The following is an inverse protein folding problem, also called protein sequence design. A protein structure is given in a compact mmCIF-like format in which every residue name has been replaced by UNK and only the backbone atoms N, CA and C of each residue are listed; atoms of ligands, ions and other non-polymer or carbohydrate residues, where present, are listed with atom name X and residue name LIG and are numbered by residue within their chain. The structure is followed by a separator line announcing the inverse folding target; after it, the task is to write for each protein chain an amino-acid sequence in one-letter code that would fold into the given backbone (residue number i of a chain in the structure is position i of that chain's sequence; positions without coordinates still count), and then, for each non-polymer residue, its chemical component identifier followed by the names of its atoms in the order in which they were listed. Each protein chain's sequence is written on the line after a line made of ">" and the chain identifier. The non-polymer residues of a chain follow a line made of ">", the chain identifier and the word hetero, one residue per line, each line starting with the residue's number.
data_IF_918301319752
#
_entry.id   IF_918301319752
#
_cell.length_a   1.000
_cell.length_b   1.000
_cell.length_c   1.000
_cell.angle_alpha   90.00
_cell.angle_beta   90.00
_cell.angle_gamma   90.00
#
_symmetry.space_group_name_H-M   'P 1'
#
loop_
_entity.id
_entity.type
_entity.pdbx_description
1 polymer ?
#
# COMPACT_ATOMS: atom_id res chain seq x y z
N UNK A 1 -40.74 51.72 37.63
CA UNK A 1 -39.54 50.87 38.13
C UNK A 1 -39.24 49.67 37.52
N UNK A 2 -38.27 49.06 37.01
CA UNK A 2 -37.50 47.93 36.59
C UNK A 2 -37.62 47.06 35.61
N UNK A 3 -37.97 47.16 34.43
CA UNK A 3 -37.65 45.92 33.66
C UNK A 3 -37.11 44.70 33.91
N UNK A 4 -37.46 43.20 33.90
CA UNK A 4 -36.12 42.64 33.28
C UNK A 4 -36.84 41.33 32.63
N UNK A 5 -36.83 41.79 31.67
CA UNK A 5 -37.66 40.72 30.18
C UNK A 5 -36.87 41.22 29.06
N UNK A 6 -35.26 41.77 29.12
CA UNK A 6 -34.30 41.30 28.21
C UNK A 6 -33.02 40.12 28.46
N UNK A 7 -33.87 38.80 27.64
CA UNK A 7 -33.13 38.13 27.82
C UNK A 7 -31.45 38.61 26.59
N UNK A 8 -30.57 38.31 27.23
CA UNK A 8 -29.40 38.63 25.31
C UNK A 8 -29.08 37.18 24.29
N UNK A 9 -29.43 38.39 23.76
CA UNK A 9 -29.49 37.02 22.22
C UNK A 9 -28.34 36.44 22.20
N UNK A 10 -28.38 35.04 22.50
CA UNK A 10 -26.95 34.36 22.37
C UNK A 10 -26.42 34.53 21.14
N UNK A 11 -24.97 34.59 21.41
CA UNK A 11 -24.47 34.90 19.77
C UNK A 11 -24.49 33.38 19.00
N UNK A 12 -24.38 33.92 17.40
CA UNK A 12 -24.27 33.09 16.53
C UNK A 12 -23.21 32.34 16.31
N UNK A 13 -22.65 31.73 17.16
CA UNK A 13 -21.64 30.60 16.63
C UNK A 13 -21.74 30.01 15.21
N UNK A 14 -20.92 30.50 14.46
CA UNK A 14 -20.38 29.81 13.01
C UNK A 14 -18.96 28.59 13.17
N UNK A 15 -20.26 28.09 13.14
CA UNK A 15 -19.38 26.50 12.66
C UNK A 15 -19.94 25.56 11.99
N UNK A 16 -20.14 25.83 10.41
CA UNK A 16 -20.58 24.56 9.80
C UNK A 16 -20.10 24.56 8.36
N UNK A 17 -18.85 25.53 8.37
CA UNK A 17 -18.35 25.86 6.99
C UNK A 17 -16.91 24.96 6.82
N UNK A 18 -16.49 24.00 8.11
CA UNK A 18 -15.29 23.55 7.38
C UNK A 18 -14.96 21.98 7.59
N UNK A 19 -16.06 21.29 7.20
CA UNK A 19 -15.88 19.98 7.30
C UNK A 19 -16.25 19.13 5.70
N UNK A 20 -16.24 20.20 4.96
CA UNK A 20 -16.17 19.96 3.39
C UNK A 20 -15.23 19.88 2.58
N UNK A 21 -13.82 20.45 3.13
CA UNK A 21 -12.49 20.89 2.65
C UNK A 21 -11.62 19.80 2.55
N UNK A 22 -11.80 19.22 4.47
CA UNK A 22 -10.71 17.74 4.05
C UNK A 22 -11.37 16.85 3.35
N UNK A 23 -12.68 16.38 3.10
CA UNK A 23 -12.77 15.23 2.48
C UNK A 23 -12.64 15.68 0.35
N UNK A 24 -12.70 17.00 0.56
CA UNK A 24 -12.42 16.61 -1.07
C UNK A 24 -10.47 16.94 -1.19
N UNK A 25 -9.61 17.41 -0.45
CA UNK A 25 -8.55 17.51 -0.72
C UNK A 25 -7.82 15.85 -1.30
N UNK A 26 -8.77 14.75 -0.19
CA UNK A 26 -8.29 13.49 -0.07
C UNK A 26 -8.33 12.35 -1.37
N UNK A 27 -10.23 12.89 -1.75
CA UNK A 27 -10.38 12.29 -3.28
C UNK A 27 -9.60 13.52 -4.09
N UNK A 28 -9.44 14.63 -4.03
CA UNK A 28 -8.06 14.91 -5.45
C UNK A 28 -7.23 14.05 -5.59
N UNK A 29 -6.65 13.48 -4.48
CA UNK A 29 -5.76 13.02 -4.34
C UNK A 29 -5.63 11.86 -5.21
N UNK A 30 -6.59 10.97 -5.58
CA UNK A 30 -7.07 9.64 -6.28
C UNK A 30 -7.29 9.77 -7.94
N UNK A 31 -7.15 11.31 -8.19
CA UNK A 31 -7.31 11.84 -9.13
C UNK A 31 -6.49 12.18 -10.41
N UNK A 32 -5.18 12.47 -9.61
CA UNK A 32 -4.15 12.46 -10.44
C UNK A 32 -3.71 10.82 -10.82
N UNK A 33 -4.23 10.81 -11.78
CA UNK A 33 -3.41 9.30 -12.57
C UNK A 33 -2.10 9.75 -13.43
N UNK A 34 -0.69 9.44 -12.96
CA UNK A 34 0.68 9.86 -13.41
C UNK A 34 0.32 9.72 -15.02
N UNK A 35 0.81 10.69 -15.45
CA UNK A 35 0.26 11.36 -17.00
C UNK A 35 2.07 10.43 -17.68
N UNK A 36 2.27 9.80 -17.51
CA UNK A 36 3.17 8.94 -18.15
C UNK A 36 2.80 9.32 -19.43
N UNK A 37 4.68 9.52 -19.77
CA UNK A 37 4.84 10.34 -21.21
C UNK A 37 5.33 8.98 -22.12
N UNK A 38 4.16 8.56 -22.63
CA UNK A 38 3.90 7.39 -23.56
C UNK A 38 4.89 7.04 -24.55
N UNK A 39 5.94 7.43 -24.97
CA UNK A 39 6.94 7.82 -25.93
C UNK A 39 8.08 6.70 -25.31
N UNK A 40 8.18 5.98 -23.99
CA UNK A 40 8.96 4.85 -23.74
C UNK A 40 8.93 3.87 -23.65
N UNK A 41 7.66 3.15 -23.06
CA UNK A 41 6.82 2.62 -22.36
C UNK A 41 6.98 0.70 -23.70
N UNK A 42 7.54 1.38 -24.71
CA UNK A 42 7.15 -0.30 -26.02
C UNK A 42 7.54 -1.12 -25.65
N UNK A 43 9.08 -1.16 -24.98
CA UNK A 43 10.05 -2.22 -25.04
C UNK A 43 10.12 -2.69 -23.49
N UNK A 44 9.61 -2.34 -22.82
CA UNK A 44 9.73 -2.92 -21.11
C UNK A 44 8.66 -4.14 -21.07
N UNK A 45 9.39 -5.08 -21.52
CA UNK A 45 8.47 -6.71 -21.35
C UNK A 45 8.01 -6.80 -20.38
N UNK A 46 6.28 -6.68 -19.84
CA UNK A 46 6.05 -7.18 -18.78
C UNK A 46 6.43 -8.77 -18.41
N UNK A 47 6.75 -9.19 -19.08
CA UNK A 47 7.64 -10.61 -18.77
C UNK A 47 8.97 -10.32 -17.90
N UNK A 48 9.65 -9.17 -17.86
CA UNK A 48 10.71 -9.19 -16.64
C UNK A 48 10.35 -8.50 -15.55
N UNK A 49 9.03 -8.47 -15.42
CA UNK A 49 8.88 -7.25 -14.26
C UNK A 49 8.36 -7.58 -12.52
N UNK A 50 7.99 -9.01 -12.79
CA UNK A 50 7.90 -9.54 -11.60
C UNK A 50 7.74 -10.82 -11.64
N UNK A 51 9.56 -11.35 -11.07
CA UNK A 51 10.06 -13.19 -10.59
C UNK A 51 9.32 -13.32 -8.93
N UNK A 52 8.39 -14.17 -8.99
CA UNK A 52 8.03 -14.56 -7.96
C UNK A 52 8.71 -16.08 -7.56
N UNK A 53 8.60 -16.54 -6.70
CA UNK A 53 8.54 -18.68 -6.56
C UNK A 53 7.61 -19.15 -6.89
N UNK A 54 7.95 -20.26 -7.68
CA UNK A 54 7.34 -21.59 -8.11
C UNK A 54 6.70 -22.28 -6.88
N UNK A 55 5.50 -22.41 -6.54
CA UNK A 55 5.04 -23.30 -5.71
C UNK A 55 5.57 -24.60 -5.71
N UNK A 56 5.90 -25.28 -6.74
CA UNK A 56 6.30 -26.56 -6.93
C UNK A 56 7.98 -26.36 -6.43
N UNK A 57 8.85 -25.51 -6.43
CA UNK A 57 10.06 -25.54 -5.96
C UNK A 57 10.38 -25.25 -4.39
N UNK A 58 9.26 -24.82 -4.02
CA UNK A 58 9.25 -24.52 -2.61
C UNK A 58 8.91 -25.75 -1.34
N UNK A 59 9.47 -25.45 -0.19
CA UNK A 59 9.45 -26.86 0.64
C UNK A 59 8.13 -27.34 0.94
N UNK A 60 7.82 -28.38 0.82
CA UNK A 60 6.50 -28.99 0.52
C UNK A 60 6.37 -30.44 1.71
N UNK A 61 6.80 -30.06 3.07
CA UNK A 61 6.98 -31.19 3.82
C UNK A 61 5.94 -31.08 4.67
N UNK A 62 5.30 -32.33 5.04
CA UNK A 62 4.13 -32.39 6.16
C UNK A 62 4.18 -31.62 7.17
N UNK A 63 4.92 -31.23 7.85
CA UNK A 63 5.64 -30.64 8.82
C UNK A 63 5.60 -29.04 8.84
N UNK A 64 5.64 -28.35 7.39
CA UNK A 64 6.32 -27.36 7.29
C UNK A 64 5.10 -26.65 6.63
N UNK A 65 4.67 -25.06 7.25
CA UNK A 65 3.59 -24.32 6.78
C UNK A 65 3.85 -23.88 5.07
N UNK A 66 2.77 -24.63 4.83
CA UNK A 66 1.96 -24.53 2.87
C UNK A 66 2.12 -23.21 2.44
N UNK A 67 2.43 -22.56 1.45
CA UNK A 67 1.98 -21.31 0.74
C UNK A 67 -0.02 -21.06 0.50
N UNK A 68 -0.36 -20.41 0.95
CA UNK A 68 -1.99 -20.00 0.94
C UNK A 68 -2.24 -18.54 1.08
N UNK A 69 -3.02 -18.06 0.77
CA UNK A 69 -3.78 -16.88 0.56
C UNK A 69 -3.43 -15.65 1.55
N UNK A 70 -2.81 -15.79 2.59
CA UNK A 70 -2.00 -14.80 3.36
C UNK A 70 0.09 -14.75 2.67
N UNK A 71 0.18 -15.93 2.76
CA UNK A 71 1.72 -15.72 1.76
C UNK A 71 1.18 -15.19 0.34
N UNK A 72 0.34 -15.42 -0.34
CA UNK A 72 0.28 -14.62 -1.54
C UNK A 72 -0.11 -13.23 -1.35
N UNK A 73 -0.81 -12.76 -0.35
CA UNK A 73 -1.30 -11.76 -0.29
C UNK A 73 0.09 -10.69 0.27
N UNK A 74 1.07 -11.44 1.29
CA UNK A 74 2.30 -10.36 1.29
C UNK A 74 3.15 -10.51 0.05
N UNK A 75 3.37 -11.40 -0.71
CA UNK A 75 4.24 -11.49 -2.03
C UNK A 75 4.19 -10.39 -2.73
N UNK A 76 2.05 -10.31 -2.89
CA UNK A 76 1.57 -9.59 -4.02
C UNK A 76 1.57 -7.38 -3.21
N UNK A 77 1.64 -7.87 -1.59
CA UNK A 77 2.55 -6.61 -1.10
C UNK A 77 3.66 -5.96 -1.79
N UNK A 78 4.67 -6.92 -1.58
CA UNK A 78 5.96 -6.99 -1.09
C UNK A 78 6.22 -6.40 -2.92
N UNK A 79 5.24 -6.60 -4.17
CA UNK A 79 5.36 -6.86 -5.50
C UNK A 79 4.78 -4.83 -5.85
N UNK A 80 3.94 -4.82 -5.45
CA UNK A 80 3.37 -3.03 -5.05
C UNK A 80 4.26 -2.58 -4.96
N UNK A 81 5.66 -3.04 -3.93
CA UNK A 81 6.70 -1.73 -3.11
C UNK A 81 7.77 -2.23 -3.77
N UNK A 82 8.38 -3.28 -4.62
CA UNK A 82 9.13 -3.33 -5.12
C UNK A 82 10.38 -2.31 -5.59
N UNK A 83 9.40 -0.99 -6.03
CA UNK A 83 10.46 0.10 -6.64
C UNK A 83 10.84 0.64 -5.27
N UNK A 84 9.98 0.82 -4.12
CA UNK A 84 10.44 1.53 -3.31
C UNK A 84 12.08 0.95 -2.47
N UNK A 85 11.36 -0.64 -2.61
CA UNK A 85 12.81 -1.79 -1.58
C UNK A 85 14.01 -1.85 -2.71
N UNK A 86 13.88 -1.37 -4.33
CA UNK A 86 15.22 -1.40 -4.68
C UNK A 86 15.85 -0.27 -4.31
N UNK A 87 14.73 1.09 -4.52
CA UNK A 87 15.59 2.62 -3.79
C UNK A 87 16.55 2.74 -2.45
N UNK A 88 15.98 1.71 -1.44
CA UNK A 88 16.30 1.83 -0.32
C UNK A 88 17.56 0.77 -0.22
N UNK A 89 18.53 -0.07 -1.19
CA UNK A 89 19.12 -0.87 -1.63
C UNK A 89 19.57 -1.71 -0.31
N UNK A 90 18.16 -2.45 0.13
CA UNK A 90 18.68 -3.51 1.14
C UNK A 90 19.72 -4.20 0.90
N UNK A 91 20.95 -4.42 2.10
CA UNK A 91 22.06 -5.44 2.48
C UNK A 91 21.87 -6.17 2.99
N UNK A 92 20.28 -6.79 3.59
CA UNK A 92 20.04 -7.82 4.69
C UNK A 92 18.73 -8.12 4.42
N UNK A 93 18.19 -8.79 4.29
CA UNK A 93 16.96 -9.58 4.61
C UNK A 93 16.20 -10.28 5.46
N UNK A 94 15.80 -10.54 6.18
CA UNK A 94 15.60 -11.57 7.11
C UNK A 94 14.08 -11.83 7.63
N UNK A 95 13.47 -12.81 6.96
CA UNK A 95 11.98 -13.64 7.59
C UNK A 95 12.21 -14.15 8.83
N UNK A 96 10.82 -14.23 9.78
CA UNK A 96 10.87 -14.63 11.03
C UNK A 96 9.50 -15.69 10.41
N UNK A 97 10.24 -16.85 10.87
CA UNK A 97 8.90 -18.45 10.29
C UNK A 97 8.76 -18.36 8.78
N UNK A 98 9.88 -18.25 8.35
CA UNK A 98 9.42 -18.46 6.41
C UNK A 98 8.90 -19.72 6.01
N UNK A 99 8.66 -20.44 6.67
CA UNK A 99 7.48 -21.90 6.53
C UNK A 99 7.84 -22.32 5.56
N UNK A 100 7.12 -22.81 4.13
CA UNK A 100 7.60 -23.65 3.04
C UNK A 100 8.80 -22.54 2.20
N UNK A 101 8.91 -21.09 2.93
CA UNK A 101 10.01 -20.34 2.31
C UNK A 101 9.89 -19.29 0.82
N UNK A 102 8.02 -19.39 0.75
CA UNK A 102 7.27 -18.97 -0.78
C UNK A 102 7.83 -17.50 -0.45
N UNK A 103 7.49 -17.08 0.39
CA UNK A 103 7.49 -15.21 0.65
C UNK A 103 9.49 -14.86 0.52
N UNK A 104 10.04 -15.21 1.44
CA UNK A 104 11.67 -14.82 1.20
C UNK A 104 12.01 -15.08 -0.05
N UNK A 105 11.69 -16.27 -0.73
CA UNK A 105 12.44 -16.29 -2.16
C UNK A 105 11.43 -15.79 -3.01
N UNK A 106 10.72 -15.27 -2.93
CA UNK A 106 10.37 -14.53 -4.25
C UNK A 106 10.31 -13.19 -3.78
N UNK A 107 10.92 -12.58 -2.92
CA UNK A 107 11.63 -11.38 -2.52
C UNK A 107 12.82 -11.33 -2.89
N UNK A 108 13.75 -12.58 -2.68
CA UNK A 108 15.17 -12.79 -3.21
C UNK A 108 14.59 -12.39 -4.95
N UNK A 109 13.58 -13.36 -5.33
CA UNK A 109 13.64 -13.22 -7.27
C UNK A 109 13.69 -11.91 -7.85
N UNK A 110 11.98 -11.29 -6.94
CA UNK A 110 12.09 -9.70 -7.20
C UNK A 110 12.99 -8.45 -6.97
N UNK A 111 13.89 -8.97 -5.91
CA UNK A 111 15.25 -8.09 -6.06
C UNK A 111 16.14 -8.05 -6.55
N UNK A 112 16.74 -9.21 -7.06
CA UNK A 112 17.86 -9.87 -8.02
C UNK A 112 18.71 -10.07 -7.58
#
# INVERSE_FOLDING_TARGET
>A
STDPTRRPARPTTAAASDRNNRTAAIAAARRAKPKIRSKQISNLSWTMLTKTADIRLVSSHPEVYDPCDDSFALVDALLADRANLLQHHPALCLEIGCGSGYVITSLALMLG
#
